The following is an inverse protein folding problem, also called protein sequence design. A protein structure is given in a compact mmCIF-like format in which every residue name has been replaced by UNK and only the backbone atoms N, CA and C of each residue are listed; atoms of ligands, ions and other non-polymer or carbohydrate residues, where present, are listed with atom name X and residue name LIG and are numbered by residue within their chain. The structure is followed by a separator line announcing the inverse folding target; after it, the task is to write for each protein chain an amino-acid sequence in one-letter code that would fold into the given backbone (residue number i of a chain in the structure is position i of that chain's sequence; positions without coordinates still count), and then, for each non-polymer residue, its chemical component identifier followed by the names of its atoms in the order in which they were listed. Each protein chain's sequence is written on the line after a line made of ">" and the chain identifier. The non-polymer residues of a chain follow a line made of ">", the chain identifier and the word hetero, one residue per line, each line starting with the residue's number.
data_IF_837770971221
#
_entry.id   IF_837770971221
#
_cell.length_a   1.000
_cell.length_b   1.000
_cell.length_c   1.000
_cell.angle_alpha   90.00
_cell.angle_beta   90.00
_cell.angle_gamma   90.00
#
_symmetry.space_group_name_H-M   'P 1'
#
loop_
_entity.id
_entity.type
_entity.pdbx_description
1 polymer ?
#
# COMPACT_ATOMS: atom_id res chain seq x y z
N UNK A 1 -10.64 14.14 21.32
CA UNK A 1 -9.51 13.80 21.99
C UNK A 1 -8.48 14.56 21.90
N UNK A 2 -8.02 14.99 23.31
CA UNK A 2 -7.13 16.16 23.38
C UNK A 2 -5.28 15.98 22.82
N UNK A 3 -5.17 16.91 21.66
CA UNK A 3 -4.30 17.02 21.16
C UNK A 3 -3.01 17.66 22.49
N UNK A 4 -2.67 17.10 23.26
CA UNK A 4 -1.67 16.97 24.57
C UNK A 4 0.01 17.80 23.70
N UNK A 5 0.00 17.51 22.89
CA UNK A 5 1.16 18.52 22.37
C UNK A 5 2.50 17.01 21.85
N UNK A 6 1.82 16.21 22.15
CA UNK A 6 2.81 14.70 21.47
C UNK A 6 2.88 14.84 20.05
N UNK A 7 4.22 15.25 19.36
CA UNK A 7 4.72 15.11 18.08
C UNK A 7 3.41 13.65 17.62
N UNK A 8 2.94 13.56 16.23
CA UNK A 8 1.92 12.93 15.78
C UNK A 8 2.92 12.29 14.48
N UNK A 9 3.66 11.21 14.21
CA UNK A 9 4.49 10.74 13.18
C UNK A 9 3.53 10.45 11.97
N UNK A 10 4.09 11.01 11.02
CA UNK A 10 3.25 10.75 9.56
C UNK A 10 3.99 9.44 9.20
N UNK A 11 2.97 7.89 8.95
CA UNK A 11 3.11 6.80 8.54
C UNK A 11 2.22 6.63 7.04
N UNK A 12 3.04 6.09 6.45
CA UNK A 12 2.13 5.96 5.25
C UNK A 12 1.67 4.24 5.47
N UNK A 13 0.82 3.72 5.59
CA UNK A 13 -0.32 2.45 5.89
C UNK A 13 -1.02 2.20 4.77
N UNK A 14 -0.16 0.35 4.73
CA UNK A 14 -1.26 -0.48 3.60
C UNK A 14 -2.13 0.01 3.34
N UNK A 15 -3.37 0.44 3.18
CA UNK A 15 -4.99 0.68 3.22
C UNK A 15 -5.57 -0.40 3.32
N UNK A 16 -4.88 -1.80 3.51
CA UNK A 16 -5.61 -2.96 3.43
C UNK A 16 -5.36 -3.31 4.96
N UNK A 17 -4.76 -2.81 5.63
CA UNK A 17 -4.40 -2.90 7.30
C UNK A 17 -5.38 -2.08 8.17
N UNK A 18 -6.26 -2.80 8.27
CA UNK A 18 -7.17 -1.80 9.31
C UNK A 18 -8.29 -0.93 8.69
N UNK A 19 -8.04 -0.66 7.63
CA UNK A 19 -9.03 0.43 7.12
C UNK A 19 -9.72 0.14 6.13
N UNK A 20 -9.22 -0.09 4.69
CA UNK A 20 -10.72 -0.63 3.89
C UNK A 20 -10.46 -2.21 3.18
N UNK A 21 -11.49 -2.29 2.69
CA UNK A 21 -11.16 -4.07 1.90
C UNK A 21 -10.80 -4.11 0.77
N UNK A 22 -9.89 -3.38 0.47
CA UNK A 22 -9.19 -3.03 -1.13
C UNK A 22 -7.53 -4.01 -1.11
N UNK A 23 -8.06 -5.24 -0.55
CA UNK A 23 -7.09 -6.54 -0.89
C UNK A 23 -7.53 -7.00 -2.37
N UNK A 24 -6.92 -7.98 -3.08
CA UNK A 24 -7.23 -8.36 -4.58
C UNK A 24 -8.46 -9.44 -4.16
N UNK A 25 -8.80 -9.92 -3.13
CA UNK A 25 -10.53 -10.59 -2.58
C UNK A 25 -10.86 -9.65 -2.12
N UNK A 26 -11.14 -8.74 -1.99
CA UNK A 26 -11.52 -7.56 -1.39
C UNK A 26 -12.24 -7.62 0.24
N UNK A 27 -11.14 -8.31 0.11
CA UNK A 27 -11.30 -7.64 2.12
C UNK A 27 -9.80 -6.78 2.41
N UNK A 28 -10.31 -6.70 4.23
CA UNK A 28 -9.52 -5.91 4.53
C UNK A 28 -8.63 -6.93 5.90
N UNK A 29 -8.17 -6.50 6.44
CA UNK A 29 -7.24 -6.99 7.36
C UNK A 29 -6.92 -6.51 8.50
N UNK A 30 -7.75 -7.15 9.64
CA UNK A 30 -7.10 -6.50 11.31
C UNK A 30 -6.10 -6.78 11.53
N UNK A 31 -5.89 -5.62 12.08
CA UNK A 31 -4.34 -5.58 12.58
C UNK A 31 -4.14 -5.05 14.24
N UNK A 32 -4.01 -5.56 15.20
CA UNK A 32 -4.04 -5.20 16.38
C UNK A 32 -3.35 -4.30 16.94
N UNK A 33 -2.11 -3.75 16.48
CA UNK A 33 -1.24 -3.34 16.36
C UNK A 33 -1.50 -1.77 15.48
N UNK A 34 -1.73 -1.77 14.58
CA UNK A 34 -1.94 -1.05 13.60
C UNK A 34 -3.14 -0.29 14.33
N UNK A 35 -3.94 -0.79 14.91
CA UNK A 35 -5.32 -0.67 15.98
C UNK A 35 -4.92 0.31 16.95
N UNK A 36 -3.93 -0.07 17.76
CA UNK A 36 -3.36 0.35 18.94
C UNK A 36 -2.79 1.62 18.27
N UNK A 37 -1.74 1.87 17.36
CA UNK A 37 -1.67 2.85 16.72
C UNK A 37 -2.64 4.09 16.44
N UNK A 38 -3.55 3.79 16.15
CA UNK A 38 -4.56 5.40 15.35
C UNK A 38 -4.67 6.01 16.14
N UNK A 39 -4.65 6.61 17.99
CA UNK A 39 -4.74 7.43 18.51
C UNK A 39 -3.27 8.21 18.94
N UNK A 40 -1.97 7.94 18.20
CA UNK A 40 -0.98 8.51 18.30
C UNK A 40 -0.34 8.75 16.91
N UNK A 41 -0.40 8.37 15.98
CA UNK A 41 -0.14 8.43 14.59
C UNK A 41 -1.13 9.09 13.36
N UNK A 42 -0.31 9.75 12.57
CA UNK A 42 -1.44 10.31 11.21
C UNK A 42 -1.20 9.28 10.29
N UNK A 43 -1.57 8.51 9.92
CA UNK A 43 -1.53 8.15 8.83
C UNK A 43 -2.17 8.28 7.30
N UNK A 44 -1.01 7.69 6.40
CA UNK A 44 -1.17 7.81 4.58
C UNK A 44 -1.19 6.68 4.20
N UNK A 45 -2.82 6.64 3.91
CA UNK A 45 -3.21 5.51 3.21
C UNK A 45 -3.01 4.91 1.90
N UNK A 46 -1.96 3.88 1.48
CA UNK A 46 -1.70 3.68 -0.08
C UNK A 46 -2.13 2.23 -0.19
N UNK A 47 -2.74 2.20 -1.96
CA UNK A 47 -3.04 1.15 -2.27
C UNK A 47 -1.91 0.87 -3.31
N UNK A 48 -1.51 0.69 -3.87
CA UNK A 48 -0.40 0.86 -5.35
C UNK A 48 -1.27 0.03 -6.13
N UNK A 49 -1.70 -1.21 -5.75
CA UNK A 49 -2.48 -2.01 -6.63
C UNK A 49 -3.91 -1.66 -7.31
N UNK A 50 -4.48 -0.43 -5.96
CA UNK A 50 -5.98 0.16 -6.82
C UNK A 50 -5.36 1.47 -7.45
N UNK A 51 -4.43 1.96 -7.01
CA UNK A 51 -4.11 3.65 -7.41
C UNK A 51 -3.63 2.95 -9.05
N UNK A 52 -2.90 1.97 -9.65
CA UNK A 52 -2.57 1.24 -10.73
C UNK A 52 -3.91 0.66 -11.84
N UNK A 53 -5.18 1.04 -11.13
CA UNK A 53 -6.37 0.49 -12.08
C UNK A 53 -6.50 -1.13 -11.87
N UNK A 54 -5.86 -1.69 -11.10
CA UNK A 54 -6.51 -2.87 -10.94
C UNK A 54 -8.11 -3.47 -10.62
N UNK A 55 -8.49 -2.39 -9.84
CA UNK A 55 -9.93 -2.61 -8.67
C UNK A 55 -9.88 -3.59 -7.79
N UNK A 56 -10.98 -4.00 -7.41
CA UNK A 56 -11.58 -4.80 -6.49
C UNK A 56 -13.05 -5.26 -6.71
N UNK A 57 -12.61 -6.90 -6.96
CA UNK A 57 -11.14 -7.48 -6.69
C UNK A 57 -10.72 -7.57 -7.65
N UNK A 58 -9.45 -8.17 -7.58
CA UNK A 58 -8.42 -8.30 -8.86
C UNK A 58 -7.77 -9.69 -8.80
N UNK A 59 -7.27 -10.18 -9.65
CA UNK A 59 -6.43 -11.03 -10.04
C UNK A 59 -4.68 -10.58 -9.20
N UNK A 60 -4.57 -11.70 -8.56
CA UNK A 60 -3.08 -11.65 -8.11
C UNK A 60 -1.66 -11.34 -8.82
N UNK A 61 -0.99 -10.43 -7.94
CA UNK A 61 0.09 -10.15 -9.08
C UNK A 61 1.17 -10.81 -8.34
N UNK A 62 2.41 -11.07 -9.27
CA UNK A 62 3.49 -11.38 -8.61
C UNK A 62 5.02 -10.91 -8.94
N UNK A 63 5.92 -10.65 -8.30
CA UNK A 63 7.40 -10.28 -8.65
C UNK A 63 8.19 -11.33 -9.24
N UNK A 64 8.52 -10.79 -10.28
CA UNK A 64 9.57 -12.24 -11.20
C UNK A 64 10.15 -11.32 -11.34
N UNK A 65 11.66 -12.62 -11.55
CA UNK A 65 12.34 -11.60 -11.89
C UNK A 65 13.38 -12.67 -13.70
N UNK A 66 13.37 -11.44 -14.68
CA UNK A 66 12.98 -11.68 -15.94
C UNK A 66 14.85 -10.89 -16.79
N UNK A 67 15.62 -11.28 -16.86
CA UNK A 67 17.38 -11.04 -17.13
C UNK A 67 17.62 -9.89 -16.68
N UNK A 68 17.09 -10.06 -15.00
CA UNK A 68 17.74 -9.13 -13.96
C UNK A 68 17.06 -7.86 -13.62
N UNK A 69 16.17 -8.20 -14.62
CA UNK A 69 14.79 -7.10 -14.17
C UNK A 69 13.81 -7.16 -13.41
N UNK A 70 13.44 -6.83 -12.57
CA UNK A 70 12.10 -7.24 -11.76
C UNK A 70 10.95 -6.75 -12.38
N UNK A 71 9.70 -7.73 -12.75
CA UNK A 71 8.89 -7.32 -13.46
C UNK A 71 7.68 -7.78 -12.49
N UNK A 72 6.68 -7.19 -12.29
CA UNK A 72 5.18 -6.91 -11.89
C UNK A 72 4.34 -7.66 -12.90
N UNK A 73 4.03 -8.96 -12.65
CA UNK A 73 2.64 -9.94 -13.59
C UNK A 73 1.78 -10.10 -12.76
N UNK A 74 0.29 -10.35 -13.61
CA UNK A 74 -0.40 -10.74 -13.17
C UNK A 74 -0.46 -12.22 -13.54
N UNK A 75 -0.44 -13.53 -12.85
CA UNK A 75 -0.39 -14.61 -13.58
C UNK A 75 -1.44 -15.33 -13.97
N UNK A 76 -2.65 -15.33 -13.71
CA UNK A 76 -3.80 -15.63 -14.33
C UNK A 76 -4.33 -15.23 -15.81
N UNK A 77 -3.99 -13.58 -16.09
CA UNK A 77 -4.07 -12.89 -17.20
C UNK A 77 -2.81 -12.92 -18.26
N UNK A 78 -1.56 -13.00 -17.79
CA UNK A 78 -0.65 -12.65 -18.24
C UNK A 78 0.14 -11.24 -18.23
N UNK A 79 -1.07 -10.44 -17.86
CA UNK A 79 -0.85 -8.83 -17.80
C UNK A 79 0.21 -8.09 -17.38
N UNK A 80 1.16 -7.85 -17.69
CA UNK A 80 2.18 -6.71 -17.29
C UNK A 80 2.26 -6.09 -16.48
N UNK A 81 2.54 -5.32 -15.57
CA UNK A 81 1.97 -4.34 -14.69
C UNK A 81 2.73 -3.04 -14.48
N UNK A 82 4.50 -3.48 -14.39
CA UNK A 82 5.55 -3.08 -14.04
C UNK A 82 5.66 -1.48 -14.16
N UNK A 83 5.38 -1.28 -15.71
CA UNK A 83 5.23 0.17 -15.56
C UNK A 83 4.72 0.90 -15.39
N UNK A 84 3.04 0.53 -15.26
CA UNK A 84 2.47 1.40 -14.79
C UNK A 84 2.62 1.20 -12.95
N UNK A 85 3.19 0.44 -12.55
CA UNK A 85 3.89 0.31 -11.06
C UNK A 85 4.84 1.53 -10.60
N UNK A 86 5.84 0.89 -11.60
CA UNK A 86 6.80 1.94 -11.33
C UNK A 86 6.77 3.69 -11.61
N UNK A 87 5.69 4.13 -12.44
CA UNK A 87 5.44 4.92 -12.72
C UNK A 87 4.24 5.55 -11.08
N UNK A 88 3.45 4.67 -10.89
CA UNK A 88 2.30 4.91 -9.70
C UNK A 88 3.75 5.43 -8.55
N UNK A 89 4.77 4.57 -8.28
CA UNK A 89 5.76 4.56 -7.32
C UNK A 89 6.73 5.51 -7.41
N UNK A 90 7.06 5.90 -8.35
CA UNK A 90 8.06 7.18 -8.43
C UNK A 90 6.65 8.54 -8.00
N UNK A 91 6.17 8.47 -8.44
CA UNK A 91 4.82 9.85 -8.02
C UNK A 91 4.75 10.14 -6.95
N UNK A 92 4.22 8.63 -5.93
CA UNK A 92 3.98 8.80 -5.08
C UNK A 92 4.95 8.87 -4.02
N UNK A 93 6.04 8.99 -4.13
CA UNK A 93 7.33 9.27 -3.60
C UNK A 93 7.41 10.41 -3.63
N UNK A 94 7.21 11.25 -4.79
CA UNK A 94 7.63 12.47 -4.79
C UNK A 94 6.34 13.60 -4.15
N UNK A 95 5.14 12.46 -4.16
CA UNK A 95 4.00 13.46 -4.00
C UNK A 95 3.66 13.31 -2.06
N UNK A 96 4.44 12.25 -1.51
CA UNK A 96 3.77 11.92 -0.16
C UNK A 96 4.46 13.19 0.77
N UNK A 97 5.52 13.92 0.66
CA UNK A 97 6.19 14.13 1.45
C UNK A 97 7.20 13.94 2.21
N UNK A 98 7.53 14.32 3.81
CA UNK A 98 8.20 14.17 4.71
C UNK A 98 7.04 13.09 5.72
N UNK A 99 7.30 11.68 5.99
CA UNK A 99 6.85 11.43 6.30
C UNK A 99 7.98 10.31 7.45
N UNK A 100 7.61 9.70 8.63
CA UNK A 100 8.23 9.21 9.78
C UNK A 100 8.70 7.83 9.32
N UNK A 101 7.87 7.03 8.69
CA UNK A 101 7.90 5.50 8.81
C UNK A 101 6.72 4.82 7.20
N UNK A 102 6.94 3.63 7.23
CA UNK A 102 6.10 2.63 6.35
C UNK A 102 5.69 1.37 7.41
N UNK A 103 4.45 0.85 7.05
CA UNK A 103 3.78 -0.14 7.39
C UNK A 103 3.11 -0.90 6.25
N UNK A 104 3.73 -1.55 5.84
CA UNK A 104 3.19 -2.38 4.61
C UNK A 104 2.51 -3.44 4.73
N UNK A 105 1.85 -4.37 4.31
CA UNK A 105 1.52 -5.59 4.52
C UNK A 105 2.32 -6.21 3.49
N UNK A 106 2.83 -7.86 4.36
CA UNK A 106 4.00 -8.50 3.86
C UNK A 106 3.44 -9.26 2.65
N UNK A 107 4.09 -9.54 2.11
CA UNK A 107 4.00 -10.59 0.55
C UNK A 107 3.44 -11.71 1.17
#
# INVERSE_FOLDING_TARGET
>A
MANDGTPRPRIVLSRCLEHDPVRYNGQMIPDDFVRGLRPHVDFVLVCPEVAIGLGVPRDTVRLVEVEGDVRMLQPATGRDVTEEMRGFVSKFLDDVGEVDGFILKSG
#
